data_IF_782633704267
#
_entry.id   IF_782633704267
#
_cell.length_a   1.000
_cell.length_b   1.000
_cell.length_c   1.000
_cell.angle_alpha   90.00
_cell.angle_beta   90.00
_cell.angle_gamma   90.00
#
_symmetry.space_group_name_H-M   'P 1'
#
loop_
_entity.id
_entity.type
_entity.pdbx_description
1 polymer ?
#
# COMPACT_ATOMS: atom_id res chain seq x y z
N UNK A 1 -2.90 27.45 -0.62
CA UNK A 1 -3.99 27.14 -0.60
C UNK A 1 -4.00 25.83 0.50
N UNK A 2 -4.98 25.54 1.46
CA UNK A 2 -4.76 24.97 2.62
C UNK A 2 -5.69 23.68 3.16
N UNK A 3 -5.56 22.91 3.47
CA UNK A 3 -6.12 21.45 3.92
C UNK A 3 -6.80 21.06 2.88
N UNK A 4 -7.81 19.99 2.75
CA UNK A 4 -7.96 19.38 1.62
C UNK A 4 -9.39 20.63 1.37
N UNK A 5 -10.20 21.15 1.66
CA UNK A 5 -11.08 22.17 0.64
C UNK A 5 -10.22 23.27 0.09
N UNK A 6 -8.72 23.22 -0.20
CA UNK A 6 -7.80 24.23 -0.76
C UNK A 6 -8.49 25.65 -0.36
N UNK A 7 -8.54 26.28 0.62
CA UNK A 7 -8.86 27.63 0.98
C UNK A 7 -7.75 27.96 0.72
N UNK A 8 -8.08 29.34 0.67
CA UNK A 8 -7.29 30.48 0.05
C UNK A 8 -6.68 30.71 1.50
N UNK A 9 -5.08 30.79 1.69
CA UNK A 9 -4.07 31.34 2.44
C UNK A 9 -2.88 31.05 2.13
N UNK A 10 -1.73 31.83 2.79
CA UNK A 10 -0.25 31.92 3.10
C UNK A 10 0.30 31.02 3.89
N UNK A 11 0.92 30.14 3.52
CA UNK A 11 2.13 28.93 4.22
C UNK A 11 3.45 29.81 4.10
N UNK A 12 3.80 30.58 4.93
CA UNK A 12 5.08 31.03 4.45
C UNK A 12 6.32 30.12 4.62
N UNK A 13 6.17 29.01 5.22
CA UNK A 13 7.07 27.72 4.84
C UNK A 13 7.27 26.91 3.76
N UNK A 14 6.11 27.65 2.62
CA UNK A 14 6.05 26.84 1.22
C UNK A 14 6.43 27.23 0.50
N UNK A 15 7.66 28.42 0.87
CA UNK A 15 8.64 28.89 -0.10
C UNK A 15 7.57 29.31 -1.53
N UNK A 16 7.91 30.37 -1.80
CA UNK A 16 6.77 30.81 -2.96
C UNK A 16 5.47 30.68 -3.06
N UNK A 17 4.81 30.48 -1.74
CA UNK A 17 3.19 29.41 -2.11
C UNK A 17 3.52 28.34 -2.66
N UNK A 18 4.51 27.83 -2.47
CA UNK A 18 4.53 26.26 -2.91
C UNK A 18 4.73 26.14 -4.56
N UNK A 19 4.99 27.05 -5.21
CA UNK A 19 5.41 27.55 -6.40
C UNK A 19 6.90 27.03 -6.64
N UNK A 20 7.34 26.49 -8.25
CA UNK A 20 8.99 26.19 -8.27
C UNK A 20 9.24 27.77 -8.76
N UNK A 21 9.20 28.89 -7.46
CA UNK A 21 9.92 30.12 -7.56
C UNK A 21 10.99 30.22 -7.17
N UNK A 22 11.46 31.31 -7.38
CA UNK A 22 13.13 31.60 -6.90
C UNK A 22 13.77 30.77 -5.17
N UNK A 23 12.96 30.88 -4.33
CA UNK A 23 12.90 30.39 -3.29
C UNK A 23 13.04 28.15 -2.98
N UNK A 24 12.01 28.26 -3.17
CA UNK A 24 11.40 26.92 -3.65
C UNK A 24 12.42 25.89 -4.52
N UNK A 25 12.92 27.01 -5.79
CA UNK A 25 13.75 26.24 -7.02
C UNK A 25 15.53 26.12 -5.99
N UNK A 26 15.62 27.12 -5.45
CA UNK A 26 17.09 27.23 -4.66
C UNK A 26 17.24 25.96 -3.25
N UNK A 27 15.66 25.98 -3.00
CA UNK A 27 15.71 25.22 -1.65
C UNK A 27 15.57 23.88 -2.30
N UNK A 28 14.85 23.04 -3.49
CA UNK A 28 15.57 21.63 -4.30
C UNK A 28 16.53 21.75 -5.25
N UNK A 29 17.08 23.00 -5.01
CA UNK A 29 18.64 22.51 -5.88
C UNK A 29 19.36 22.30 -4.47
N UNK A 30 19.47 22.64 -3.57
CA UNK A 30 20.25 22.30 -2.45
C UNK A 30 19.79 20.74 -1.96
N UNK A 31 18.72 20.48 -1.75
CA UNK A 31 18.07 19.03 -1.37
C UNK A 31 18.89 18.20 -2.34
N UNK A 32 18.35 18.32 -3.79
CA UNK A 32 19.52 17.51 -4.57
C UNK A 32 20.58 17.43 -4.99
N UNK A 33 21.41 18.72 -4.66
CA UNK A 33 22.94 18.88 -4.66
C UNK A 33 23.45 18.26 -3.49
N UNK A 34 22.94 17.81 -2.59
CA UNK A 34 23.06 17.02 -0.77
C UNK A 34 22.99 15.77 -1.26
N UNK A 35 21.26 15.22 -1.38
CA UNK A 35 20.99 13.86 -1.86
C UNK A 35 20.92 12.89 -2.81
N UNK A 36 20.47 13.60 -3.68
CA UNK A 36 20.61 12.94 -5.02
C UNK A 36 21.77 11.38 -5.40
N UNK A 37 22.96 11.57 -4.58
CA UNK A 37 23.83 10.52 -4.89
C UNK A 37 23.34 9.35 -4.35
N UNK A 38 22.18 9.54 -3.49
CA UNK A 38 21.71 8.26 -2.56
C UNK A 38 20.94 7.45 -3.68
N UNK A 39 20.65 6.10 -3.80
CA UNK A 39 20.83 5.79 -5.14
C UNK A 39 19.18 4.76 -4.69
N UNK A 40 18.87 4.83 -3.08
CA UNK A 40 17.61 4.22 -2.51
C UNK A 40 16.67 5.76 -2.33
N UNK A 41 16.47 7.06 -3.21
CA UNK A 41 16.10 7.57 -3.13
C UNK A 41 14.69 8.10 -3.85
N UNK A 42 13.38 8.64 -3.27
CA UNK A 42 12.36 8.96 -3.53
C UNK A 42 11.79 10.79 -3.33
N UNK A 43 11.72 11.11 -4.67
CA UNK A 43 11.19 13.01 -4.22
C UNK A 43 9.85 12.41 -4.19
N UNK A 44 9.32 12.76 -3.04
CA UNK A 44 8.08 12.99 -2.56
C UNK A 44 7.35 14.19 -2.82
N UNK A 45 6.78 14.96 -4.00
CA UNK A 45 6.53 16.06 -3.69
C UNK A 45 5.95 16.98 -3.60
N UNK A 46 5.10 16.43 -2.30
CA UNK A 46 4.46 17.41 -0.98
C UNK A 46 3.34 16.26 -0.76
N UNK A 47 3.11 16.13 0.28
CA UNK A 47 2.08 16.01 1.65
C UNK A 47 1.13 16.63 1.55
N UNK A 48 -0.35 16.10 2.01
CA UNK A 48 -1.83 16.41 1.18
C UNK A 48 -1.91 17.64 0.48
N UNK A 49 -1.85 17.26 -0.72
CA UNK A 49 -1.08 18.21 -1.83
C UNK A 49 -2.31 19.23 -1.89
N UNK A 50 -1.84 20.74 -1.88
CA UNK A 50 -3.09 21.53 -2.50
C UNK A 50 -2.99 22.37 -3.78
N UNK A 51 -1.38 21.82 -4.57
CA UNK A 51 -1.07 22.80 -5.95
C UNK A 51 -2.19 22.42 -7.04
N UNK A 52 -2.03 22.88 -7.78
CA UNK A 52 -2.66 22.63 -9.24
C UNK A 52 -2.34 21.64 -10.02
N UNK A 53 -2.51 20.80 -10.66
CA UNK A 53 -1.69 20.03 -11.69
C UNK A 53 -0.79 20.73 -12.52
N UNK A 54 -1.04 22.01 -12.78
CA UNK A 54 0.52 22.92 -13.37
C UNK A 54 1.31 22.71 -12.70
N UNK A 55 1.12 23.76 -11.49
CA UNK A 55 2.12 23.68 -9.99
C UNK A 55 3.07 22.61 -10.03
N UNK A 56 1.76 21.40 -9.63
CA UNK A 56 2.88 19.97 -9.86
C UNK A 56 3.73 20.02 -10.53
N UNK A 57 3.30 19.47 -12.21
CA UNK A 57 4.10 19.57 -13.60
C UNK A 57 4.83 20.40 -13.30
N UNK A 58 5.23 21.86 -13.02
CA UNK A 58 6.40 22.43 -13.22
C UNK A 58 7.96 22.20 -12.11
N UNK A 59 6.84 21.53 -10.60
CA UNK A 59 7.90 21.05 -9.97
C UNK A 59 8.36 19.70 -10.18
N UNK A 60 7.68 18.92 -10.66
CA UNK A 60 8.36 17.94 -11.35
C UNK A 60 9.39 18.17 -12.29
N UNK A 61 8.67 18.96 -13.22
CA UNK A 61 9.93 19.58 -14.55
C UNK A 61 11.09 19.62 -14.11
N UNK A 62 10.99 20.36 -13.23
CA UNK A 62 11.98 21.09 -12.67
C UNK A 62 13.31 19.94 -11.97
N UNK A 63 12.62 19.16 -11.26
CA UNK A 63 13.30 17.95 -10.33
C UNK A 63 14.01 17.70 -11.54
N UNK A 64 13.45 17.12 -12.29
CA UNK A 64 13.82 16.37 -13.18
C UNK A 64 14.81 16.61 -14.27
N UNK A 65 15.12 17.85 -14.67
CA UNK A 65 16.04 18.18 -15.13
C UNK A 65 16.88 19.14 -14.81
N UNK A 66 16.65 18.69 -12.98
CA UNK A 66 18.30 19.06 -12.02
C UNK A 66 18.78 17.78 -11.63
N UNK A 67 17.97 16.85 -11.45
CA UNK A 67 18.84 15.61 -10.81
C UNK A 67 19.34 14.52 -11.58
N UNK A 68 20.83 15.16 -11.60
CA UNK A 68 21.21 14.05 -12.27
C UNK A 68 20.91 12.84 -12.79
N UNK A 69 20.50 11.91 -11.64
CA UNK A 69 20.15 10.31 -11.41
C UNK A 69 19.35 10.19 -11.77
N UNK A 70 18.50 11.20 -12.16
CA UNK A 70 16.65 10.49 -12.11
C UNK A 70 15.75 9.65 -11.43
N UNK A 71 16.04 10.41 -10.48
CA UNK A 71 15.53 9.31 -8.67
C UNK A 71 13.75 9.22 -9.33
N UNK A 72 13.28 8.22 -8.68
CA UNK A 72 11.81 8.15 -8.60
C UNK A 72 11.00 9.41 -7.96
N UNK A 73 9.50 9.93 -8.78
CA UNK A 73 9.46 11.22 -8.46
C UNK A 73 7.59 10.61 -7.72
N UNK A 74 7.36 10.55 -6.81
CA UNK A 74 5.74 10.58 -6.04
C UNK A 74 5.06 11.95 -6.05
N UNK A 75 3.89 11.73 -5.87
CA UNK A 75 3.06 12.91 -5.05
C UNK A 75 2.01 11.89 -4.19
N UNK A 76 2.02 12.77 -2.69
CA UNK A 76 0.75 12.21 -1.91
C UNK A 76 -0.43 13.52 -1.97
N UNK A 77 -1.57 12.80 -1.99
CA UNK A 77 -2.77 13.00 -1.87
C UNK A 77 -3.70 13.14 -0.82
N UNK A 78 -4.47 13.99 -0.38
CA UNK A 78 -6.04 13.46 0.29
C UNK A 78 -6.25 12.50 -0.06
N UNK A 79 -6.96 11.20 0.54
CA UNK A 79 -7.71 10.04 -0.09
C UNK A 79 -8.68 10.56 -0.88
N UNK A 80 -9.55 11.36 -0.69
CA UNK A 80 -10.93 11.73 -1.60
C UNK A 80 -10.35 12.44 -2.65
N UNK A 81 -9.22 12.62 -3.11
CA UNK A 81 -8.55 13.61 -4.18
C UNK A 81 -7.78 12.96 -5.03
N UNK A 82 -7.38 11.76 -5.22
CA UNK A 82 -6.54 10.72 -5.60
C UNK A 82 -7.13 10.86 -7.29
N UNK A 83 -7.98 10.97 -7.41
CA UNK A 83 -8.76 10.36 -8.61
C UNK A 83 -8.54 12.04 -9.27
N UNK A 84 -9.01 13.44 -8.82
CA UNK A 84 -8.85 14.70 -8.93
C UNK A 84 -7.00 14.87 -9.65
N UNK A 85 -6.29 14.46 -8.50
CA UNK A 85 -4.95 14.56 -8.44
C UNK A 85 -4.15 13.88 -9.52
N UNK A 86 -4.13 12.27 -9.59
CA UNK A 86 -3.48 11.59 -9.80
C UNK A 86 -3.74 11.48 -11.84
N UNK A 87 -5.04 11.47 -11.71
CA UNK A 87 -5.56 10.99 -13.34
C UNK A 87 -5.03 12.21 -14.38
N UNK A 88 -5.40 13.77 -14.04
CA UNK A 88 -4.39 14.27 -15.23
C UNK A 88 -2.53 14.30 -15.08
N UNK A 89 -2.17 13.60 -14.32
CA UNK A 89 -1.07 13.58 -14.78
C UNK A 89 -0.25 12.21 -14.87
N UNK A 90 -1.17 10.76 -15.32
CA UNK A 90 -0.87 10.08 -15.87
C UNK A 90 -0.30 9.93 -17.36
N UNK A 91 0.67 9.02 -17.92
CA UNK A 91 1.07 8.92 -19.41
C UNK A 91 2.44 9.97 -19.12
N UNK A 92 2.32 10.37 -20.66
CA UNK A 92 3.13 11.94 -20.99
C UNK A 92 2.90 12.86 -20.66
N UNK A 93 1.51 13.41 -19.50
CA UNK A 93 1.50 14.21 -19.02
C UNK A 93 2.02 14.99 -17.98
N UNK A 94 3.03 13.73 -17.79
CA UNK A 94 3.67 14.56 -16.41
C UNK A 94 4.87 13.68 -16.41
N UNK A 95 6.09 13.94 -15.56
CA UNK A 95 7.48 13.44 -15.81
C UNK A 95 7.11 12.42 -14.47
N UNK A 96 6.16 12.46 -13.59
CA UNK A 96 5.86 11.52 -12.44
C UNK A 96 5.92 10.05 -12.68
N UNK A 97 6.54 9.41 -12.02
CA UNK A 97 6.84 8.10 -11.67
C UNK A 97 6.52 7.22 -10.91
N UNK A 98 5.31 7.49 -10.05
CA UNK A 98 4.85 6.60 -9.03
C UNK A 98 3.71 7.72 -8.21
N UNK A 99 3.26 7.16 -7.54
CA UNK A 99 2.14 7.94 -6.53
C UNK A 99 2.43 7.19 -4.70
N UNK A 100 2.02 8.03 -3.98
CA UNK A 100 2.49 7.61 -2.66
C UNK A 100 0.90 7.69 -1.93
N UNK A 101 0.47 6.41 -1.94
CA UNK A 101 -1.30 6.97 -1.06
C UNK A 101 -1.47 6.63 0.09
N UNK A 102 -2.15 7.44 0.38
CA UNK A 102 -3.67 7.51 1.79
C UNK A 102 -4.30 6.70 1.61
N UNK A 103 -4.67 6.05 2.58
CA UNK A 103 -5.99 5.44 2.44
C UNK A 103 -6.71 5.06 3.77
N UNK A 104 -7.80 4.23 3.62
CA UNK A 104 -8.19 3.62 4.94
C UNK A 104 -7.68 1.89 4.70
N UNK A 105 -6.98 1.69 5.61
CA UNK A 105 -6.19 0.33 5.59
C UNK A 105 -7.25 -0.55 4.80
N UNK A 106 -8.10 -1.08 4.35
CA UNK A 106 -9.21 -1.93 4.08
C UNK A 106 -9.34 -1.37 2.31
N UNK A 107 -8.55 -0.14 2.04
CA UNK A 107 -8.64 0.31 0.24
C UNK A 107 -7.30 0.18 -0.27
N UNK A 108 -6.45 -0.18 0.32
CA UNK A 108 -5.17 -0.23 -0.06
C UNK A 108 -5.01 -1.13 -1.11
N UNK A 109 -5.21 -2.25 -1.23
CA UNK A 109 -5.42 -3.16 -2.87
C UNK A 109 -6.60 -2.37 -3.55
N UNK A 110 -7.09 -1.86 -3.63
CA UNK A 110 -8.62 -1.42 -4.85
C UNK A 110 -7.80 -0.40 -5.08
N UNK A 111 -6.94 0.50 -4.12
CA UNK A 111 -6.23 1.61 -4.73
C UNK A 111 -5.04 1.79 -5.17
N UNK A 112 -4.22 0.90 -5.01
CA UNK A 112 -2.85 0.44 -5.61
C UNK A 112 -3.26 -0.36 -6.81
N UNK A 113 -4.09 -1.22 -6.97
CA UNK A 113 -4.55 -1.54 -8.42
C UNK A 113 -5.17 -0.49 -9.70
N UNK A 114 -6.22 0.24 -8.52
CA UNK A 114 -6.24 1.14 -9.54
C UNK A 114 -5.43 1.78 -10.64
N UNK A 115 -4.27 2.92 -9.63
CA UNK A 115 -3.05 3.42 -10.03
C UNK A 115 -2.04 2.51 -10.87
N UNK A 116 -1.65 1.52 -10.09
CA UNK A 116 -0.72 0.75 -10.96
C UNK A 116 -1.13 0.31 -12.62
N UNK A 117 -2.76 -0.02 -12.77
CA UNK A 117 -3.60 -0.06 -13.97
C UNK A 117 -3.46 1.20 -14.67
N UNK A 118 -3.96 1.79 -14.69
CA UNK A 118 -4.35 3.20 -15.20
C UNK A 118 -3.30 3.47 -15.38
N UNK A 119 -2.12 3.74 -15.24
CA UNK A 119 -0.74 4.52 -15.32
C UNK A 119 0.03 3.49 -16.23
N UNK A 120 -0.09 2.48 -16.02
CA UNK A 120 0.26 1.29 -17.21
C UNK A 120 -0.32 1.38 -18.39
N UNK A 121 -1.63 1.66 -18.23
CA UNK A 121 -2.85 1.89 -19.48
C UNK A 121 -2.29 3.21 -20.01
N UNK A 122 -1.84 4.06 -19.26
CA UNK A 122 -1.55 5.25 -20.00
C UNK A 122 0.04 5.53 -20.73
N UNK A 123 0.44 4.11 -20.61
CA UNK A 123 1.49 4.14 -21.51
C UNK A 123 3.33 4.47 -20.78
N UNK A 124 2.74 4.96 -19.40
CA UNK A 124 3.81 4.64 -18.15
C UNK A 124 3.85 4.15 -17.06
N UNK A 125 3.97 3.18 -16.81
CA UNK A 125 3.98 2.33 -15.44
C UNK A 125 4.37 3.37 -14.25
N UNK A 126 3.45 3.21 -13.43
CA UNK A 126 3.74 3.66 -11.97
C UNK A 126 4.56 2.54 -10.79
N UNK A 127 5.33 3.05 -10.01
CA UNK A 127 5.77 2.42 -9.24
C UNK A 127 4.84 3.14 -7.92
N UNK A 128 3.72 2.15 -7.37
CA UNK A 128 2.95 2.81 -6.18
C UNK A 128 3.36 2.11 -4.70
N UNK A 129 3.24 3.21 -4.10
CA UNK A 129 3.53 2.15 -2.57
C UNK A 129 2.29 2.71 -1.69
N UNK A 130 1.99 2.40 -0.68
CA UNK A 130 0.57 2.71 0.45
C UNK A 130 1.58 3.71 1.61
N UNK A 131 1.96 4.82 1.61
CA UNK A 131 2.81 5.69 2.99
C UNK A 131 1.84 5.84 4.04
N UNK A 132 0.39 5.80 3.78
CA UNK A 132 -0.87 6.13 5.26
C UNK A 132 -1.65 5.79 4.69
N UNK A 133 -1.96 4.66 6.40
CA UNK A 133 -3.27 3.55 6.13
C UNK A 133 -4.12 4.16 7.44
N UNK A 134 -5.47 3.92 7.29
CA UNK A 134 -5.93 4.33 8.50
C UNK A 134 -6.50 5.68 8.76
N UNK A 135 -6.86 5.81 9.60
CA UNK A 135 -7.72 7.09 9.61
C UNK A 135 -6.03 8.06 10.88
N UNK A 136 -5.92 9.35 10.62
CA UNK A 136 -5.06 9.97 11.11
C UNK A 136 -5.11 10.11 12.91
N UNK A 137 -6.06 9.37 13.51
CA UNK A 137 -5.78 9.10 14.92
C UNK A 137 -5.35 7.85 15.23
N UNK A 138 -5.53 7.00 14.56
CA UNK A 138 -4.85 5.67 15.10
C UNK A 138 -3.77 4.77 14.10
N UNK A 139 -3.82 5.35 12.92
CA UNK A 139 -2.59 4.57 12.30
C UNK A 139 -2.38 3.13 11.98
N UNK A 140 -1.40 2.32 12.32
CA UNK A 140 -1.47 1.17 12.49
C UNK A 140 -0.93 0.67 13.99
N UNK A 141 -1.95 -0.23 14.20
CA UNK A 141 -1.96 -0.07 16.40
C UNK A 141 -0.41 -0.66 16.53
N UNK A 142 -0.44 -0.55 18.15
CA UNK A 142 0.68 -1.10 18.68
C UNK A 142 0.39 -2.99 18.66
N UNK A 143 1.72 -2.97 18.93
CA UNK A 143 1.79 -4.72 19.30
C UNK A 143 0.32 -5.08 20.31
N UNK A 144 0.30 -6.43 20.53
CA UNK A 144 -1.30 -6.28 21.88
C UNK A 144 0.14 -6.58 22.93
N UNK A 145 -0.57 -5.75 24.33
CA UNK A 145 0.05 -6.06 25.76
C UNK A 145 1.45 -4.54 25.47
N UNK A 146 1.87 -4.05 24.87
CA UNK A 146 2.51 -3.44 24.48
C UNK A 146 1.83 -1.72 25.25
N UNK A 147 2.81 -1.83 26.41
CA UNK A 147 1.82 -0.22 27.69
C UNK A 147 1.03 -0.69 27.86
N UNK A 148 0.35 -2.01 27.51
CA UNK A 148 -1.43 -2.34 28.16
C UNK A 148 -2.02 -2.16 26.99
N UNK A 149 -1.83 -1.63 25.74
CA UNK A 149 -2.61 -1.86 24.59
C UNK A 149 -3.34 -3.58 24.80
N UNK A 150 -4.40 -3.31 24.06
CA UNK A 150 -5.48 -4.44 24.09
C UNK A 150 -5.23 -5.29 22.29
N UNK A 151 -4.64 -4.46 21.67
CA UNK A 151 -4.06 -5.03 20.28
C UNK A 151 -5.11 -4.63 19.57
N UNK A 152 -6.49 -3.82 19.76
CA UNK A 152 -7.28 -3.46 19.20
C UNK A 152 -7.59 -1.69 18.47
N UNK A 153 -7.24 -1.53 17.70
CA UNK A 153 -7.26 -0.14 17.14
C UNK A 153 -8.54 0.51 17.16
N UNK A 154 -9.30 1.33 18.13
CA UNK A 154 -10.59 1.77 18.61
C UNK A 154 -10.45 3.25 18.29
N UNK A 155 -11.64 3.58 17.57
CA UNK A 155 -12.01 5.05 17.45
C UNK A 155 -12.48 5.52 19.19
N UNK A 156 -12.06 6.69 19.79
CA UNK A 156 -12.52 6.69 20.92
C UNK A 156 -13.98 7.74 20.91
N UNK A 157 -14.84 7.58 21.73
CA UNK A 157 -16.03 8.00 21.63
C UNK A 157 -16.23 9.61 21.89
N UNK A 158 -15.22 9.98 22.52
CA UNK A 158 -14.96 11.52 22.61
C UNK A 158 -13.48 11.96 22.60
N UNK A 159 -12.19 12.37 21.62
CA UNK A 159 -11.39 12.45 22.00
C UNK A 159 -11.36 14.13 22.64
N UNK A 160 -10.55 13.84 23.82
CA UNK A 160 -10.49 15.14 24.18
C UNK A 160 -9.20 15.85 23.60
N UNK A 161 -9.88 17.04 23.04
CA UNK A 161 -8.69 18.32 22.90
C UNK A 161 -9.57 19.02 21.53
N UNK A 162 -10.07 18.56 21.01
CA UNK A 162 -11.22 19.35 19.91
C UNK A 162 -12.82 19.94 20.54
N UNK A 163 -12.15 20.79 21.88
CA UNK A 163 -13.19 21.48 21.94
C UNK A 163 -13.58 22.75 20.89
N UNK A 164 -14.63 21.81 20.21
CA UNK A 164 -15.35 22.87 18.98
C UNK A 164 -15.24 22.71 17.74
N UNK A 165 -16.39 21.74 17.19
CA UNK A 165 -17.05 21.68 16.70
C UNK A 165 -17.92 20.50 16.79
N UNK A 166 -19.49 20.68 16.64
CA UNK A 166 -20.31 19.59 16.43
C UNK A 166 -20.04 18.37 15.30
N UNK A 167 -19.39 17.11 15.87
CA UNK A 167 -19.27 16.47 14.94
C UNK A 167 -20.73 15.75 15.29
N UNK A 168 -21.32 16.11 13.63
CA UNK A 168 -22.52 15.00 13.80
C UNK A 168 -22.39 13.83 14.51
N UNK A 169 -23.22 13.49 14.90
CA UNK A 169 -22.96 11.79 15.73
C UNK A 169 -23.92 11.21 14.40
N UNK A 170 -22.54 10.97 13.62
CA UNK A 170 -22.56 9.32 12.73
C UNK A 170 -22.49 8.10 13.66
N UNK A 171 -23.46 7.25 13.44
CA UNK A 171 -23.42 5.87 14.19
C UNK A 171 -22.14 5.19 13.56
N UNK A 172 -21.42 5.12 14.16
CA UNK A 172 -20.05 4.26 13.58
C UNK A 172 -20.22 2.98 13.28
N UNK A 173 -20.23 2.77 11.84
CA UNK A 173 -20.22 1.67 11.28
C UNK A 173 -20.62 0.05 12.19
N UNK A 174 -20.69 -1.32 11.88
CA UNK A 174 -20.06 -2.59 12.43
C UNK A 174 -18.82 -2.64 12.30
N UNK A 175 -17.87 -2.07 11.31
CA UNK A 175 -16.68 -2.24 10.90
C UNK A 175 -15.91 -1.05 11.97
N UNK A 176 -16.27 0.27 12.28
CA UNK A 176 -15.61 1.14 12.62
C UNK A 176 -15.96 0.82 14.48
N UNK A 177 -16.88 0.13 14.84
CA UNK A 177 -17.29 -0.55 16.01
C UNK A 177 -16.04 -1.91 16.22
N UNK A 178 -15.77 -2.90 15.50
CA UNK A 178 -14.92 -3.94 15.55
C UNK A 178 -13.39 -3.37 15.86
N UNK A 179 -13.47 -1.96 15.71
CA UNK A 179 -12.09 -1.29 15.14
C UNK A 179 -10.85 -2.88 13.62
N UNK A 180 -9.76 -2.70 14.51
CA UNK A 180 -8.70 -3.45 13.13
C UNK A 180 -7.32 -3.72 14.47
N UNK A 181 -7.09 -4.68 13.81
CA UNK A 181 -5.45 -5.32 14.78
C UNK A 181 -4.66 -5.55 13.78
N UNK A 182 -3.07 -5.37 14.40
CA UNK A 182 -2.19 -5.52 13.46
C UNK A 182 -2.14 -6.85 12.28
N UNK A 183 -3.15 -7.57 12.19
CA UNK A 183 -3.71 -8.94 11.54
C UNK A 183 -4.46 -8.18 10.58
N UNK A 184 -5.20 -7.59 10.68
CA UNK A 184 -6.29 -6.55 9.86
C UNK A 184 -4.94 -5.66 8.88
N UNK A 185 -4.10 -4.91 9.59
CA UNK A 185 -2.90 -4.60 8.74
C UNK A 185 -2.39 -5.11 7.94
N UNK A 186 -1.56 -6.39 8.35
CA UNK A 186 -0.81 -7.15 7.70
C UNK A 186 -1.41 -7.71 6.29
N UNK A 187 -2.80 -8.45 6.60
CA UNK A 187 -3.56 -8.88 6.02
C UNK A 187 -4.41 -7.91 4.15
N UNK A 188 -4.77 -6.56 4.95
CA UNK A 188 -5.13 -5.73 3.45
C UNK A 188 -4.33 -4.75 3.19
N UNK A 189 -3.60 -4.11 4.23
CA UNK A 189 -2.25 -3.19 3.58
C UNK A 189 -1.22 -3.81 3.23
N UNK A 190 -0.80 -4.57 4.01
CA UNK A 190 0.75 -5.31 3.52
C UNK A 190 0.75 -5.92 1.89
N UNK A 191 0.27 -7.39 2.33
CA UNK A 191 0.00 -8.09 1.19
C UNK A 191 -1.27 -7.67 0.86
N UNK A 192 -2.30 -6.69 0.97
CA UNK A 192 -3.01 -6.29 -0.04
C UNK A 192 -2.38 -5.54 -1.07
N UNK A 193 -1.39 -4.45 -1.05
CA UNK A 193 -0.95 -3.84 -1.72
C UNK A 193 0.21 -4.51 -2.34
N UNK A 194 0.85 -5.36 -1.98
CA UNK A 194 1.80 -6.50 -2.80
C UNK A 194 1.09 -6.91 -3.69
N UNK A 195 -0.24 -7.91 -3.33
CA UNK A 195 -0.83 -8.80 -4.26
C UNK A 195 -1.26 -7.66 -5.36
N UNK A 196 -1.72 -6.36 -5.10
CA UNK A 196 -2.26 -5.43 -6.27
C UNK A 196 -1.05 -5.29 -7.54
N UNK A 197 0.27 -5.71 -7.16
CA UNK A 197 1.40 -5.06 -7.86
C UNK A 197 1.67 -3.58 -7.27
N UNK A 198 1.61 -3.27 -5.64
CA UNK A 198 2.54 -2.25 -5.18
C UNK A 198 3.63 -2.32 -4.76
N UNK A 199 4.53 -1.38 -4.46
CA UNK A 199 5.82 -1.58 -4.64
C UNK A 199 6.05 -2.25 -2.74
N UNK A 200 5.37 -1.77 -1.77
CA UNK A 200 5.12 -1.79 -0.23
C UNK A 200 4.60 -0.76 0.02
N UNK A 201 4.89 -0.57 1.52
CA UNK A 201 4.12 0.37 2.81
C UNK A 201 4.79 0.74 3.73
N UNK A 202 4.35 2.28 3.42
CA UNK A 202 5.03 2.54 4.79
C UNK A 202 4.01 2.81 6.38
N UNK A 203 4.59 2.63 7.10
CA UNK A 203 3.48 2.95 8.71
C UNK A 203 3.52 4.05 9.36
N UNK A 204 2.47 4.29 9.09
CA UNK A 204 2.06 5.78 9.92
C UNK A 204 1.38 5.34 11.20
N UNK A 205 1.80 6.33 11.70
CA UNK A 205 1.80 5.74 13.45
C UNK A 205 0.36 7.21 13.86
N UNK A 206 -0.97 6.68 14.09
CA UNK A 206 -1.81 7.74 13.91
C UNK A 206 -2.10 8.43 15.67
N UNK A 207 -2.07 9.91 16.19
CA UNK A 207 -1.80 10.89 17.14
C UNK A 207 -2.63 10.13 18.28
N UNK A 208 -3.35 9.08 18.29
CA UNK A 208 -3.95 8.73 19.83
C UNK A 208 -3.71 7.21 19.93
N UNK A 209 -2.82 6.57 19.62
CA UNK A 209 -2.32 5.69 20.15
C UNK A 209 -0.61 5.80 20.96
N UNK A 210 -0.44 4.86 21.96
CA UNK A 210 1.27 4.70 21.85
C UNK A 210 2.31 5.05 20.92
N UNK A 211 3.11 6.15 21.46
CA UNK A 211 4.56 6.15 20.43
C UNK A 211 3.80 6.44 19.29
N UNK A 212 2.81 7.34 19.29
CA UNK A 212 2.57 7.93 17.72
C UNK A 212 3.15 9.21 16.76
N UNK A 213 2.77 9.75 15.82
CA UNK A 213 3.47 10.44 14.64
C UNK A 213 4.49 11.64 15.46
N UNK A 214 3.89 12.11 16.85
CA UNK A 214 4.08 13.35 17.64
C UNK A 214 5.26 12.71 18.41
N UNK A 215 4.83 11.94 19.18
CA UNK A 215 5.72 11.59 20.33
C UNK A 215 7.12 10.10 19.83
N UNK A 216 6.82 9.60 18.72
CA UNK A 216 7.80 8.31 18.77
C UNK A 216 9.04 8.18 19.24
N UNK A 217 9.07 7.68 20.33
CA UNK A 217 10.66 7.48 20.83
C UNK A 217 10.90 6.05 20.70
N UNK A 218 9.95 4.79 20.43
CA UNK A 218 10.19 3.53 20.94
C UNK A 218 9.23 3.12 19.22
N UNK A 219 10.28 2.38 18.85
CA UNK A 219 9.67 1.54 17.63
C UNK A 219 9.31 0.37 17.66
N UNK A 220 9.72 -0.23 19.36
CA UNK A 220 9.29 -2.16 19.19
C UNK A 220 7.49 -1.76 19.92
N UNK A 221 6.75 -0.59 19.33
CA UNK A 221 5.52 -0.69 19.22
C UNK A 221 4.99 -1.02 18.89
N UNK A 222 5.16 -1.04 17.53
CA UNK A 222 4.93 -2.15 16.16
C UNK A 222 5.96 -3.64 15.87
N UNK A 223 6.82 -4.26 16.93
CA UNK A 223 7.75 -4.65 16.46
C UNK A 223 7.28 -5.58 15.74
N UNK A 224 5.96 -6.61 16.31
CA UNK A 224 5.42 -7.58 14.52
C UNK A 224 5.19 -7.33 13.49
N UNK A 225 4.87 -5.44 13.41
CA UNK A 225 4.93 -5.23 11.91
C UNK A 225 5.61 -5.24 10.81
N UNK A 226 7.29 -4.84 11.63
CA UNK A 226 8.29 -4.82 11.21
C UNK A 226 8.64 -6.20 10.74
N UNK A 227 8.62 -7.32 11.37
CA UNK A 227 8.71 -8.79 11.27
C UNK A 227 8.19 -8.84 10.16
N UNK A 228 6.69 -8.75 10.13
CA UNK A 228 5.74 -8.80 8.87
C UNK A 228 6.40 -8.37 7.40
N UNK A 229 6.87 -7.42 7.60
CA UNK A 229 7.63 -6.73 6.57
C UNK A 229 8.82 -7.68 5.81
N UNK A 230 9.55 -8.17 7.11
CA UNK A 230 10.51 -8.71 7.05
C UNK A 230 10.00 -10.08 5.86
N UNK A 231 9.53 -10.57 6.84
CA UNK A 231 9.10 -12.34 6.73
C UNK A 231 8.77 -12.09 5.22
N UNK A 232 7.42 -10.95 4.42
CA UNK A 232 7.27 -10.65 2.81
C UNK A 232 8.45 -10.25 1.85
N UNK A 233 9.63 -9.31 2.29
CA UNK A 233 10.40 -9.19 1.65
C UNK A 233 11.48 -10.62 1.58
N UNK A 234 11.67 -11.27 2.35
CA UNK A 234 12.30 -12.74 2.27
C UNK A 234 11.47 -13.71 1.17
N UNK A 235 10.22 -14.10 1.77
CA UNK A 235 9.28 -14.80 1.10
C UNK A 235 9.66 -14.10 -0.66
N UNK A 236 9.35 -13.12 -1.05
CA UNK A 236 9.60 -12.70 -2.87
C UNK A 236 11.20 -12.94 -3.23
N UNK A 237 11.98 -12.57 -2.18
CA UNK A 237 13.79 -13.17 -2.79
C UNK A 237 13.95 -14.24 -2.70
N UNK A 238 13.34 -15.54 -1.57
CA UNK A 238 14.26 -16.42 -1.24
C UNK A 238 13.36 -17.52 -2.58
N UNK A 239 12.17 -16.89 -2.52
CA UNK A 239 11.17 -18.03 -3.52
C UNK A 239 11.84 -17.19 -5.35
N UNK A 240 12.15 -16.33 -5.39
CA UNK A 240 12.69 -15.64 -6.78
C UNK A 240 11.61 -15.26 -7.28
N UNK A 241 10.41 -14.60 -6.40
CA UNK A 241 9.44 -14.63 -7.10
C UNK A 241 10.04 -12.88 -8.41
N UNK A 242 9.35 -13.02 -9.62
CA UNK A 242 9.41 -12.28 -10.53
C UNK A 242 8.52 -11.01 -10.42
N UNK A 243 8.27 -10.50 -9.38
CA UNK A 243 7.20 -9.30 -8.76
C UNK A 243 6.92 -8.49 -9.77
N UNK A 244 7.89 -8.00 -10.43
CA UNK A 244 7.80 -6.71 -11.61
C UNK A 244 7.16 -7.81 -13.42
N UNK A 245 7.35 -8.95 -13.31
CA UNK A 245 6.46 -9.41 -14.69
C UNK A 245 5.18 -9.51 -14.17
N UNK A 246 4.86 -9.79 -12.61
CA UNK A 246 3.54 -10.26 -12.36
C UNK A 246 2.27 -8.90 -12.12
N UNK A 247 1.18 -9.47 -12.65
CA UNK A 247 0.12 -8.36 -12.65
C UNK A 247 -0.87 -8.84 -11.73
N UNK A 248 -2.16 -8.22 -11.55
CA UNK A 248 -3.04 -8.73 -10.10
C UNK A 248 -4.26 -9.64 -11.62
N UNK A 249 -4.99 -10.73 -10.96
CA UNK A 249 -5.61 -11.72 -11.27
C UNK A 249 -6.37 -12.26 -10.33
N UNK A 250 -7.46 -11.27 -9.79
CA UNK A 250 -8.33 -11.81 -8.44
C UNK A 250 -9.30 -12.21 -9.66
N UNK A 251 -9.70 -11.71 -10.55
CA UNK A 251 -10.72 -12.34 -11.35
C UNK A 251 -10.45 -14.08 -11.19
N UNK A 252 -9.28 -14.55 -12.00
CA UNK A 252 -8.74 -16.29 -11.53
C UNK A 252 -9.09 -17.03 -10.75
N UNK A 253 -9.33 -16.37 -9.51
CA UNK A 253 -9.96 -17.11 -8.25
C UNK A 253 -11.36 -16.61 -7.33
N UNK A 254 -11.95 -16.21 -8.47
CA UNK A 254 -13.29 -15.41 -8.19
C UNK A 254 -13.47 -14.64 -7.72
N UNK A 255 -12.74 -13.41 -7.72
CA UNK A 255 -12.83 -12.33 -7.23
C UNK A 255 -12.75 -11.23 -8.30
N UNK A 256 -13.88 -10.91 -8.75
CA UNK A 256 -14.01 -9.86 -10.26
C UNK A 256 -13.77 -8.18 -9.35
N UNK A 257 -14.65 -8.20 -8.12
CA UNK A 257 -14.73 -7.41 -7.56
C UNK A 257 -13.54 -6.45 -6.76
N UNK A 258 -12.33 -7.21 -6.85
CA UNK A 258 -10.81 -7.06 -5.73
C UNK A 258 -11.43 -6.64 -4.95
N UNK A 259 -12.02 -7.21 -4.22
CA UNK A 259 -12.30 -7.35 -2.69
C UNK A 259 -11.47 -7.99 -2.15
N UNK A 260 -11.63 -7.77 -0.12
CA UNK A 260 -10.32 -7.95 0.18
C UNK A 260 -10.81 -9.58 1.08
N UNK A 261 -11.36 -10.03 -0.01
CA UNK A 261 -11.71 -11.73 0.20
C UNK A 261 -11.04 -12.82 0.10
N UNK A 262 -10.05 -12.30 -0.81
CA UNK A 262 -8.95 -13.14 -1.46
C UNK A 262 -7.90 -12.31 -2.64
N UNK A 263 -6.74 -12.35 -2.49
CA UNK A 263 -6.17 -12.04 -4.00
C UNK A 263 -5.56 -12.96 -4.57
N UNK A 264 -5.10 -12.79 -5.84
CA UNK A 264 -4.17 -13.38 -6.98
C UNK A 264 -3.45 -12.65 -7.49
N UNK A 265 -1.90 -12.70 -7.95
CA UNK A 265 -0.81 -12.15 -8.20
C UNK A 265 -0.47 -12.93 -9.11
N UNK A 266 -0.22 -12.83 -10.87
CA UNK A 266 0.59 -14.11 -11.73
C UNK A 266 1.24 -13.53 -12.72
N UNK A 267 1.89 -14.31 -13.01
CA UNK A 267 2.82 -14.37 -14.33
C UNK A 267 2.00 -15.64 -15.21
N UNK A 268 0.87 -15.28 -16.01
CA UNK A 268 -0.02 -16.18 -16.61
C UNK A 268 0.93 -17.37 -16.97
N UNK A 269 0.36 -18.71 -16.86
CA UNK A 269 1.01 -19.93 -17.81
C UNK A 269 2.60 -20.14 -16.84
N UNK A 270 2.51 -19.44 -15.76
CA UNK A 270 3.80 -20.03 -15.12
C UNK A 270 3.90 -19.64 -13.46
N UNK A 271 3.33 -18.70 -13.10
CA UNK A 271 3.40 -18.39 -11.67
C UNK A 271 2.09 -18.03 -11.23
N UNK A 272 1.51 -18.33 -10.64
CA UNK A 272 0.02 -17.54 -9.35
C UNK A 272 0.72 -17.77 -8.05
N UNK A 273 0.27 -16.29 -7.63
CA UNK A 273 0.32 -16.50 -6.12
C UNK A 273 -1.07 -15.90 -5.16
N UNK A 274 -1.70 -17.04 -4.69
CA UNK A 274 -3.06 -16.91 -4.37
C UNK A 274 -2.82 -16.62 -2.84
N UNK A 275 -3.44 -15.58 -2.06
CA UNK A 275 -3.38 -14.87 -0.65
C UNK A 275 -4.56 -15.23 -0.62
N UNK A 276 -4.94 -15.90 0.69
CA UNK A 276 -6.22 -16.04 1.44
C UNK A 276 -6.52 -15.44 2.87
N UNK A 277 -6.82 -14.11 3.05
CA UNK A 277 -6.50 -13.52 4.40
C UNK A 277 -7.35 -14.17 5.01
N UNK A 278 -8.67 -14.89 5.09
CA UNK A 278 -9.28 -15.51 6.37
C UNK A 278 -9.03 -17.22 6.15
N UNK A 279 -7.70 -17.54 5.16
CA UNK A 279 -7.80 -18.91 5.23
C UNK A 279 -8.49 -19.68 4.25
N UNK A 280 -8.91 -21.06 4.95
CA UNK A 280 -9.39 -22.02 4.06
C UNK A 280 -8.69 -22.08 3.09
N UNK A 281 -9.68 -22.29 1.77
CA UNK A 281 -9.19 -22.65 0.79
C UNK A 281 -9.99 -22.21 -0.67
N UNK A 282 -9.56 -22.03 -2.08
CA UNK A 282 -10.05 -21.63 -3.28
C UNK A 282 -9.88 -22.34 -4.46
N UNK A 283 -10.54 -22.18 -5.09
CA UNK A 283 -10.44 -22.30 -6.87
C UNK A 283 -9.73 -21.19 -7.40
N UNK A 284 -8.58 -22.04 -8.57
CA UNK A 284 -8.04 -21.16 -9.61
C UNK A 284 -8.42 -21.86 -10.85
N UNK A 285 -8.66 -20.57 -11.76
CA UNK A 285 -8.74 -20.80 -13.16
C UNK A 285 -7.71 -21.16 -13.78
N UNK A 286 -7.47 -21.83 -14.68
CA UNK A 286 -6.13 -22.57 -15.56
C UNK A 286 -7.38 -22.82 -17.02
N UNK A 287 -7.97 -22.68 -16.84
CA UNK A 287 -8.61 -22.98 -18.48
C UNK A 287 -7.58 -22.30 -19.75
N UNK A 288 -7.68 -21.02 -19.21
CA UNK A 288 -6.57 -20.20 -20.10
C UNK A 288 -4.90 -20.98 -21.11
N UNK A 289 -4.49 -21.83 -19.55
CA UNK A 289 -3.07 -22.72 -19.85
C UNK A 289 -3.08 -24.13 -19.83
N UNK A 290 -2.00 -24.49 -19.95
CA UNK A 290 -1.98 -26.01 -19.93
C UNK A 290 -0.73 -26.80 -18.93
N UNK A 291 -0.65 -27.41 -18.96
CA UNK A 291 0.65 -28.27 -18.35
C UNK A 291 0.14 -28.50 -16.92
N UNK A 292 1.38 -29.35 -16.13
CA UNK A 292 0.70 -29.84 -14.39
C UNK A 292 1.57 -28.49 -13.81
N UNK A 293 0.69 -27.99 -12.93
CA UNK A 293 1.67 -27.10 -11.72
C UNK A 293 2.19 -27.71 -10.00
N UNK A 294 2.90 -27.05 -9.51
CA UNK A 294 3.13 -27.30 -8.07
C UNK A 294 2.29 -26.59 -7.06
N UNK A 295 1.55 -27.41 -5.98
CA UNK A 295 0.77 -26.17 -5.36
C UNK A 295 1.74 -26.48 -3.81
N UNK A 296 2.45 -24.90 -3.66
CA UNK A 296 2.86 -25.14 -1.57
C UNK A 296 2.10 -23.84 -1.27
N UNK A 297 2.06 -23.87 0.17
CA UNK A 297 2.19 -22.44 1.17
C UNK A 297 3.23 -22.21 1.93
N UNK A 298 2.97 -21.06 1.85
CA UNK A 298 3.92 -20.29 2.76
C UNK A 298 2.81 -19.44 3.92
N UNK A 299 3.84 -19.85 5.10
CA UNK A 299 2.82 -19.26 6.06
C UNK A 299 3.89 -17.87 6.50
N UNK A 300 2.31 -16.06 6.07
CA UNK A 300 2.59 -15.10 5.91
C UNK A 300 3.24 -14.31 7.47
N UNK A 301 2.60 -15.12 8.58
CA UNK A 301 2.43 -15.21 10.36
C UNK A 301 4.06 -15.52 10.39
N UNK A 302 4.71 -16.18 9.89
CA UNK A 302 6.03 -16.84 10.76
C UNK A 302 6.87 -16.86 9.36
N UNK A 303 6.63 -16.77 8.67
CA UNK A 303 7.87 -17.19 7.41
C UNK A 303 8.30 -18.69 7.44
N UNK A 304 9.07 -19.10 6.52
CA UNK A 304 10.18 -19.95 6.48
C UNK A 304 9.94 -20.57 5.04
N UNK A 305 9.89 -21.98 5.22
CA UNK A 305 9.82 -22.49 4.00
C UNK A 305 8.67 -23.09 3.20
N UNK A 306 8.51 -23.33 2.18
CA UNK A 306 7.08 -23.19 1.80
C UNK A 306 6.83 -25.04 1.96
N UNK A 307 5.36 -25.36 2.55
CA UNK A 307 4.88 -26.24 2.71
C UNK A 307 3.56 -26.89 1.78
N UNK A 308 3.57 -28.49 1.81
CA UNK A 308 2.99 -29.02 1.02
C UNK A 308 1.41 -29.01 1.67
N UNK A 309 0.39 -28.46 0.99
CA UNK A 309 -1.03 -28.48 1.62
C UNK A 309 -1.12 -30.26 0.77
N UNK A 310 -2.88 -30.52 1.22
CA UNK A 310 -3.58 -31.38 0.62
C UNK A 310 -3.49 -32.11 -0.43
N UNK A 311 -3.30 -30.97 -1.40
CA UNK A 311 -2.99 -30.96 -2.84
C UNK A 311 -1.78 -30.02 -3.01
N UNK A 312 -0.48 -31.15 -3.92
CA UNK A 312 0.56 -30.96 -3.88
C UNK A 312 0.69 -30.48 -5.61
N UNK A 313 -0.08 -30.91 -6.19
CA UNK A 313 -0.03 -30.68 -7.79
C UNK A 313 -1.20 -30.38 -8.38
N UNK A 314 -1.58 -30.18 -9.75
CA UNK A 314 -2.83 -29.67 -10.39
C UNK A 314 -2.74 -29.57 -11.95
N UNK A 315 -3.66 -30.41 -12.79
CA UNK A 315 -3.49 -30.27 -14.14
C UNK A 315 -4.07 -29.20 -14.90
N UNK A 316 -3.28 -27.97 -15.43
CA UNK A 316 -4.31 -26.93 -16.08
C UNK A 316 -5.03 -27.17 -16.88
N UNK A 317 -6.05 -26.96 -17.90
CA UNK A 317 -7.08 -26.69 -18.21
C UNK A 317 -8.65 -26.58 -18.11
N UNK A 318 -8.78 -26.24 -17.20
CA UNK A 318 -10.17 -25.77 -16.23
C UNK A 318 -10.04 -25.44 -15.11
N UNK A 319 -10.65 -25.14 -14.00
CA UNK A 319 -10.75 -24.83 -12.58
C UNK A 319 -10.29 -25.80 -11.77
N UNK A 320 -9.15 -25.42 -11.13
CA UNK A 320 -9.03 -26.30 -10.10
C UNK A 320 -8.98 -25.88 -8.61
N UNK A 321 -9.61 -27.14 -7.89
CA UNK A 321 -9.34 -26.57 -6.16
C UNK A 321 -7.54 -26.96 -6.06
N UNK A 322 -7.78 -25.47 -4.90
CA UNK A 322 -6.13 -25.46 -4.51
C UNK A 322 -6.00 -26.45 -2.86
N UNK A 323 -7.13 -26.93 -2.50
CA UNK A 323 -7.15 -27.76 -0.93
C UNK A 323 -6.70 -26.89 0.17
N UNK A 324 -7.49 -27.41 1.75
CA UNK A 324 -6.99 -26.71 2.27
C UNK A 324 -5.52 -26.63 3.11
N UNK A 325 -4.37 -25.16 3.69
CA UNK A 325 -3.70 -24.96 4.09
C UNK A 325 -3.18 -26.55 5.30
N UNK A 326 -1.63 -26.52 5.46
CA UNK A 326 -1.56 -28.05 5.67
C UNK A 326 -1.17 -27.51 7.46
N UNK A 327 -1.98 -26.41 7.69
CA UNK A 327 -2.65 -26.38 9.10
C UNK A 327 -3.25 -24.80 9.24
N UNK A 328 -3.65 -24.17 10.73
CA UNK A 328 -5.03 -23.23 10.66
C UNK A 328 -5.39 -22.90 9.88
N UNK A 329 -6.14 -23.58 9.62
CA UNK A 329 -6.91 -23.20 8.36
C UNK A 329 -7.96 -22.10 8.57
N UNK A 330 -8.70 -21.72 9.98
CA UNK A 330 -8.88 -20.17 9.79
C UNK A 330 -7.89 -18.91 10.07
N UNK A 331 -6.45 -19.58 9.66
CA UNK A 331 -5.57 -18.27 9.51
C UNK A 331 -4.88 -17.94 7.78
N UNK A 332 -4.93 -16.74 7.70
CA UNK A 332 -3.83 -16.18 6.39
C UNK A 332 -3.09 -17.08 5.84
N UNK A 333 -3.31 -17.58 4.80
CA UNK A 333 -2.34 -18.36 4.17
C UNK A 333 -1.88 -18.06 2.69
N UNK A 334 -0.77 -17.92 1.73
CA UNK A 334 -0.39 -17.37 0.12
C UNK A 334 -0.05 -18.56 -0.18
N UNK A 335 -0.69 -19.19 -1.15
CA UNK A 335 -0.72 -20.51 -1.88
C UNK A 335 -0.13 -20.29 -2.88
N UNK A 336 1.39 -20.89 -3.57
CA UNK A 336 2.74 -20.83 -4.66
C UNK A 336 2.21 -22.11 -5.34
N UNK A 337 1.37 -21.20 -6.72
CA UNK A 337 1.35 -22.43 -7.56
C UNK A 337 2.12 -22.34 -8.81
N UNK A 338 3.00 -22.83 -9.06
CA UNK A 338 4.60 -23.20 -9.65
C UNK A 338 4.00 -24.05 -10.88
N UNK A 339 4.40 -23.58 -12.45
CA UNK A 339 4.87 -24.77 -13.27
C UNK A 339 6.17 -25.72 -12.90
#
# INVERSE_FOLDING_TARGET
RRGEKAEAGLVPESLDGGRPGPQRKLYCRELIARFAHNLALNWNIGEENTQTTEEVNDMVNFIRATDPYQHHIVIHTFPPQQDKVYTPLLGARSQLTGASLQNGWNQVHQRTLKWVTESAKAGKPWVVANDEQGPASLGVPPDPGYQGFDGVARAKENPEGKTGKKAAKRESSPEEKRGYTLDDIRKATLWGNLMAGGAGVEYYFGYQLPQNDLVCQDWRSRDKSWDYCRIALEFFHDNRIPFWEMNNANALIGNPTNDNSKYCLARAGELYLVYLPNGGTTALDLSGVSGSFTVQWFNPRSGGLLRDGAVKSVNAGGQVALGPPPADAAQDWLVVIRR
#
